data_IF_543260396796
#
_entry.id   IF_543260396796
#
_cell.length_a   1.000
_cell.length_b   1.000
_cell.length_c   1.000
_cell.angle_alpha   90.00
_cell.angle_beta   90.00
_cell.angle_gamma   90.00
#
_symmetry.space_group_name_H-M   'P 1'
#
loop_
_entity.id
_entity.type
_entity.pdbx_description
1 polymer ?
#
# COMPACT_ATOMS: atom_id res chain seq x y z
N UNK A 1 -20.09 26.43 2.64
CA UNK A 1 -20.40 25.13 3.17
C UNK A 1 -19.27 24.49 3.66
N UNK A 2 -18.99 24.19 4.98
CA UNK A 2 -17.74 23.68 5.62
C UNK A 2 -18.18 22.59 5.04
N UNK A 3 -16.89 21.97 4.54
CA UNK A 3 -16.80 20.37 4.51
C UNK A 3 -15.92 20.18 5.30
N UNK A 4 -16.85 19.77 6.40
CA UNK A 4 -15.56 18.77 7.66
C UNK A 4 -14.93 17.62 7.04
N UNK A 5 -14.18 17.26 6.38
CA UNK A 5 -13.45 16.10 5.88
C UNK A 5 -13.11 15.22 6.92
N UNK A 6 -14.06 14.04 7.68
CA UNK A 6 -13.66 13.10 8.43
C UNK A 6 -13.15 12.10 7.91
N UNK A 7 -11.91 11.39 8.45
CA UNK A 7 -10.93 10.29 8.11
C UNK A 7 -11.71 8.89 8.44
N UNK A 8 -12.35 8.64 7.03
CA UNK A 8 -13.41 7.42 7.00
C UNK A 8 -11.90 6.25 6.83
N UNK A 9 -11.36 5.58 7.68
CA UNK A 9 -10.89 4.65 7.10
C UNK A 9 -11.31 3.21 6.15
N UNK A 10 -11.51 3.45 4.56
CA UNK A 10 -12.11 2.22 4.13
C UNK A 10 -11.65 1.05 4.96
N UNK A 11 -12.04 0.32 5.50
CA UNK A 11 -11.44 -1.30 6.16
C UNK A 11 -11.21 -1.88 4.57
N UNK A 12 -11.01 -1.47 3.99
CA UNK A 12 -10.76 -2.73 2.38
C UNK A 12 -9.14 -2.74 2.26
N UNK A 13 -8.23 -1.69 2.96
CA UNK A 13 -6.32 -1.65 2.59
C UNK A 13 -6.40 -2.60 3.70
N UNK A 14 -6.39 -2.47 5.02
CA UNK A 14 -6.56 -2.92 6.57
C UNK A 14 -6.37 -5.08 6.47
N UNK A 15 -7.38 -5.31 5.21
CA UNK A 15 -7.85 -6.82 5.07
C UNK A 15 -6.58 -7.30 4.78
N UNK A 16 -5.81 -7.04 3.56
CA UNK A 16 -4.29 -7.81 3.38
C UNK A 16 -3.40 -7.45 4.27
N UNK A 17 -3.07 -6.66 5.22
CA UNK A 17 -1.75 -6.24 5.49
C UNK A 17 -2.46 -7.40 7.18
N UNK A 18 -3.07 -7.17 7.42
CA UNK A 18 -3.36 -8.06 8.88
C UNK A 18 -3.14 -10.12 8.89
N UNK A 19 -3.31 -10.40 7.48
CA UNK A 19 -3.25 -11.67 7.50
C UNK A 19 -2.31 -12.26 6.88
N UNK A 20 -1.36 -11.61 7.06
CA UNK A 20 0.40 -12.18 6.70
C UNK A 20 1.43 -11.90 8.07
N UNK A 21 0.89 -12.27 9.11
CA UNK A 21 1.87 -12.45 9.99
C UNK A 21 2.04 -14.01 10.81
N UNK A 22 2.86 -14.48 9.54
CA UNK A 22 3.37 -15.91 9.98
C UNK A 22 4.36 -15.79 11.07
N UNK A 23 4.12 -16.80 11.74
CA UNK A 23 4.39 -16.63 12.83
C UNK A 23 5.62 -17.94 12.83
N UNK A 24 6.60 -17.24 12.74
CA UNK A 24 8.21 -17.54 12.60
C UNK A 24 8.82 -18.52 13.79
N UNK A 25 8.44 -20.16 13.76
CA UNK A 25 9.09 -20.96 14.43
C UNK A 25 10.15 -21.72 13.57
N UNK A 26 11.65 -21.46 14.43
CA UNK A 26 12.50 -21.88 13.94
C UNK A 26 12.33 -23.79 14.00
N UNK A 27 12.50 -24.46 12.76
CA UNK A 27 13.15 -25.73 13.49
C UNK A 27 14.27 -26.04 13.91
N UNK A 28 14.26 -26.95 15.07
CA UNK A 28 15.29 -27.81 15.72
C UNK A 28 14.89 -29.24 15.07
N UNK A 29 15.99 -29.60 13.78
CA UNK A 29 16.05 -30.64 13.39
C UNK A 29 15.58 -31.90 14.55
N UNK A 30 15.45 -32.78 14.33
CA UNK A 30 14.99 -34.04 14.83
C UNK A 30 14.66 -35.12 13.99
N UNK A 31 15.66 -35.64 13.43
CA UNK A 31 15.83 -36.66 12.39
C UNK A 31 14.50 -38.04 12.92
N UNK A 32 13.43 -38.83 12.22
CA UNK A 32 13.24 -39.82 12.69
C UNK A 32 12.16 -40.38 11.64
N UNK A 33 12.43 -41.17 10.74
CA UNK A 33 11.93 -41.94 9.59
C UNK A 33 10.71 -42.43 10.22
N UNK A 34 9.53 -42.56 9.14
CA UNK A 34 8.74 -43.54 8.73
C UNK A 34 7.32 -42.98 8.17
N UNK A 35 7.04 -43.50 7.24
CA UNK A 35 6.57 -43.45 5.71
C UNK A 35 4.86 -42.79 6.36
N UNK A 36 4.41 -42.01 5.81
CA UNK A 36 2.59 -41.77 5.92
C UNK A 36 2.67 -40.63 5.00
N UNK A 37 1.77 -40.58 4.08
CA UNK A 37 1.10 -39.56 3.05
C UNK A 37 0.38 -38.35 4.21
N UNK A 38 0.68 -37.40 4.27
CA UNK A 38 -0.04 -36.43 4.87
C UNK A 38 -0.91 -35.80 4.21
N UNK A 39 -2.28 -36.14 3.95
CA UNK A 39 -3.46 -35.45 3.42
C UNK A 39 -3.55 -34.26 4.48
N UNK A 40 -3.01 -33.26 4.65
CA UNK A 40 -2.98 -31.79 4.96
C UNK A 40 -4.32 -31.11 4.68
N UNK A 41 -5.27 -31.11 5.34
CA UNK A 41 -6.55 -30.53 5.06
C UNK A 41 -5.92 -29.09 5.37
N UNK A 42 -6.20 -27.91 4.89
CA UNK A 42 -5.90 -26.14 5.52
C UNK A 42 -6.45 -26.51 6.39
N UNK A 43 -5.58 -26.04 7.40
CA UNK A 43 -5.96 -24.79 9.07
C UNK A 43 -7.22 -24.03 8.41
N UNK A 44 -8.16 -23.82 9.45
CA UNK A 44 -9.39 -23.28 9.22
C UNK A 44 -8.45 -21.60 9.40
N UNK A 45 -9.26 -21.20 8.27
CA UNK A 45 -8.71 -19.61 8.47
C UNK A 45 -9.66 -18.77 9.30
N UNK A 46 -8.95 -18.53 10.64
CA UNK A 46 -9.59 -17.95 11.22
C UNK A 46 -10.44 -16.78 11.17
N UNK A 47 -11.47 -16.57 11.54
CA UNK A 47 -12.48 -15.47 11.50
C UNK A 47 -11.71 -14.45 11.71
N UNK A 48 -11.53 -13.18 11.53
CA UNK A 48 -11.00 -11.77 12.18
C UNK A 48 -12.11 -11.36 11.82
N UNK A 49 -12.72 -11.36 13.49
CA UNK A 49 -14.17 -10.00 13.22
C UNK A 49 -13.38 -8.51 13.39
N UNK A 50 -13.87 -7.45 12.76
CA UNK A 50 -13.62 -6.22 12.67
C UNK A 50 -14.57 -5.64 13.72
N UNK A 51 -14.09 -4.65 14.71
CA UNK A 51 -14.51 -3.71 15.83
C UNK A 51 -15.56 -2.57 14.61
N UNK A 52 -16.82 -1.76 15.08
CA UNK A 52 -16.70 -0.75 14.33
C UNK A 52 -15.61 0.20 14.41
N UNK A 53 -16.04 0.90 12.86
CA UNK A 53 -15.41 2.39 12.94
C UNK A 53 -15.33 3.30 14.21
N UNK A 54 -14.48 4.11 14.45
CA UNK A 54 -14.21 4.71 15.83
C UNK A 54 -13.51 6.15 14.99
N UNK A 55 -14.01 7.41 14.69
CA UNK A 55 -12.99 8.56 14.82
C UNK A 55 -12.16 8.95 15.53
N UNK A 56 -10.59 8.69 15.24
CA UNK A 56 -9.54 8.79 16.32
C UNK A 56 -9.27 10.65 15.92
N UNK A 57 -9.44 11.23 15.02
CA UNK A 57 -8.87 12.75 15.02
C UNK A 57 -9.34 13.50 13.85
N UNK A 58 -9.25 14.59 13.51
CA UNK A 58 -9.45 15.06 12.26
C UNK A 58 -8.16 15.97 11.61
N UNK A 59 -7.87 15.96 10.67
CA UNK A 59 -6.63 16.62 10.19
C UNK A 59 -6.55 18.03 10.08
N UNK A 60 -5.45 18.27 10.73
CA UNK A 60 -5.43 19.52 10.65
C UNK A 60 -5.00 20.58 9.07
N UNK A 61 -4.39 19.64 8.68
CA UNK A 61 -3.24 20.24 7.16
C UNK A 61 -4.80 19.97 6.26
N UNK A 62 -5.19 21.57 5.81
CA UNK A 62 -6.16 21.81 4.45
C UNK A 62 -5.62 21.15 3.37
N UNK A 63 -4.15 21.34 3.38
CA UNK A 63 -3.98 20.71 1.74
C UNK A 63 -4.27 19.26 1.63
N UNK A 64 -4.63 18.43 2.23
CA UNK A 64 -5.18 17.24 2.54
C UNK A 64 -6.37 17.02 2.31
N UNK A 65 -6.93 17.00 1.48
CA UNK A 65 -8.55 17.46 0.92
C UNK A 65 -9.09 16.49 0.32
N UNK A 66 -8.26 15.69 -0.16
CA UNK A 66 -9.23 14.01 -0.94
C UNK A 66 -7.96 12.89 -0.24
N UNK A 67 -7.47 13.13 1.08
CA UNK A 67 -6.88 11.98 1.41
C UNK A 67 -7.64 10.75 0.87
N UNK A 68 -6.70 9.60 0.22
CA UNK A 68 -6.80 8.15 -0.78
C UNK A 68 -5.82 7.15 0.22
N UNK A 69 -4.85 7.42 -0.12
CA UNK A 69 -4.15 6.16 0.55
C UNK A 69 -3.69 5.80 1.90
N UNK A 70 -3.30 5.17 2.81
CA UNK A 70 -3.00 5.50 3.91
C UNK A 70 -1.90 4.46 4.23
N UNK A 71 -0.47 4.78 5.22
CA UNK A 71 0.08 3.94 5.61
C UNK A 71 1.08 4.06 7.05
N UNK A 72 1.02 3.65 7.78
CA UNK A 72 2.15 3.83 8.83
C UNK A 72 3.53 3.36 8.43
N UNK A 73 4.54 4.45 9.30
CA UNK A 73 5.97 5.25 8.88
C UNK A 73 6.43 3.67 9.36
N UNK A 74 7.65 2.80 8.81
CA UNK A 74 8.26 2.05 9.45
C UNK A 74 9.64 2.63 10.08
N UNK A 75 10.29 3.94 9.59
CA UNK A 75 11.20 4.55 10.19
C UNK A 75 11.07 5.43 10.86
N UNK A 76 9.90 6.15 10.75
CA UNK A 76 9.42 7.09 11.72
C UNK A 76 8.13 6.86 12.62
N UNK A 77 8.69 5.98 13.80
CA UNK A 77 7.51 5.67 14.65
C UNK A 77 6.07 6.64 15.04
N UNK A 78 5.01 6.39 14.69
CA UNK A 78 3.84 7.07 15.03
C UNK A 78 3.65 7.94 14.11
N UNK A 79 4.65 7.98 13.21
CA UNK A 79 4.22 8.62 11.85
C UNK A 79 2.92 7.51 10.82
N UNK A 80 1.92 8.76 10.70
CA UNK A 80 1.32 7.89 9.27
C UNK A 80 1.56 9.06 8.03
N UNK A 81 1.59 8.38 6.55
CA UNK A 81 1.61 8.71 5.66
C UNK A 81 0.38 8.62 4.83
N UNK A 82 0.00 9.59 4.34
CA UNK A 82 -1.16 9.56 3.39
C UNK A 82 -0.69 10.78 1.73
N UNK A 83 -1.93 10.59 0.65
CA UNK A 83 -1.62 11.75 -0.41
C UNK A 83 -2.95 11.79 -0.31
N UNK A 84 -3.26 12.41 -1.44
CA UNK A 84 -4.45 13.18 -2.38
C UNK A 84 -4.59 12.09 -3.09
N UNK A 85 -6.19 11.84 -3.64
CA UNK A 85 -6.66 11.43 -4.88
C UNK A 85 -6.03 12.18 -6.18
N UNK A 86 -6.88 11.78 -7.60
CA UNK A 86 -6.44 11.83 -8.33
C UNK A 86 -5.66 14.00 -8.45
N UNK A 87 -5.74 14.19 -9.38
CA UNK A 87 -4.87 15.70 -9.87
C UNK A 87 -4.55 16.78 -8.98
N UNK A 88 -3.98 15.87 -8.13
CA UNK A 88 -2.49 16.89 -7.10
C UNK A 88 -1.51 16.67 -7.43
N UNK A 89 -0.41 17.13 -7.12
CA UNK A 89 0.85 17.08 -7.51
C UNK A 89 1.46 15.55 -6.92
N UNK A 90 2.71 15.71 -7.57
CA UNK A 90 3.50 14.17 -6.58
C UNK A 90 4.01 14.54 -5.29
N UNK A 91 3.16 14.54 -4.69
CA UNK A 91 3.43 14.40 -3.26
C UNK A 91 2.68 13.70 -1.97
N UNK A 92 3.32 13.80 -0.71
CA UNK A 92 2.99 12.50 -0.06
C UNK A 92 2.41 13.24 1.34
N UNK A 93 1.91 13.54 2.35
CA UNK A 93 1.74 14.27 3.75
C UNK A 93 2.71 13.08 4.79
N UNK A 94 2.84 13.61 5.95
CA UNK A 94 3.38 12.83 7.42
C UNK A 94 1.86 13.73 8.56
N UNK A 95 1.45 12.96 8.78
CA UNK A 95 0.52 13.00 9.92
C UNK A 95 0.81 12.44 11.20
N UNK A 96 0.35 12.36 12.21
CA UNK A 96 0.74 11.58 13.64
C UNK A 96 -0.91 11.18 14.18
N UNK A 97 -1.36 10.27 14.93
CA UNK A 97 -2.44 9.64 15.10
C UNK A 97 -3.51 10.86 15.79
N UNK A 98 -3.14 11.83 16.32
CA UNK A 98 -3.88 12.99 16.85
C UNK A 98 -4.06 13.78 15.34
N UNK A 99 -4.08 13.46 14.52
CA UNK A 99 -4.50 14.38 13.36
C UNK A 99 -3.47 15.40 12.72
N UNK A 100 -2.54 15.74 13.61
CA UNK A 100 -1.33 16.79 13.18
C UNK A 100 -0.89 16.70 12.03
N UNK A 101 -0.01 17.41 11.70
CA UNK A 101 0.61 17.87 9.93
C UNK A 101 1.86 17.55 10.66
N UNK A 102 3.08 17.31 10.33
CA UNK A 102 4.05 16.53 10.46
C UNK A 102 5.05 17.08 9.15
N UNK A 103 4.37 17.63 8.35
CA UNK A 103 4.92 17.78 6.97
C UNK A 103 4.44 17.47 5.60
N UNK A 104 4.77 18.00 4.45
CA UNK A 104 4.88 17.21 3.23
C UNK A 104 6.31 17.11 2.07
N UNK A 105 5.80 15.91 1.39
CA UNK A 105 6.93 15.58 0.78
C UNK A 105 7.11 15.66 -0.92
N UNK A 106 7.80 16.50 -1.55
CA UNK A 106 7.10 16.16 -2.80
C UNK A 106 7.96 15.05 -3.27
N UNK A 107 7.38 14.32 -4.40
CA UNK A 107 8.46 13.27 -4.76
C UNK A 107 8.92 13.52 -5.96
N UNK A 108 10.70 13.98 -6.34
CA UNK A 108 11.16 13.92 -7.61
C UNK A 108 11.02 12.95 -8.53
N UNK A 109 10.43 12.80 -9.89
CA UNK A 109 11.02 12.12 -10.74
C UNK A 109 9.47 11.15 -10.26
N UNK A 110 8.58 11.41 -9.83
CA UNK A 110 7.22 10.96 -9.59
C UNK A 110 6.40 11.62 -10.82
N UNK A 111 4.69 10.99 -11.51
CA UNK A 111 4.03 11.86 -11.83
C UNK A 111 3.02 11.81 -10.72
N UNK A 112 1.50 12.54 -11.13
CA UNK A 112 0.54 12.29 -10.90
C UNK A 112 -0.81 12.54 -11.07
N UNK A 113 -0.64 11.12 -11.91
CA UNK A 113 -2.11 11.14 -12.72
C UNK A 113 -3.73 10.99 -11.92
N UNK A 114 -3.60 9.55 -11.20
CA UNK A 114 -4.42 9.00 -10.62
C UNK A 114 -3.65 8.39 -9.00
N UNK A 115 -3.35 8.78 -8.47
CA UNK A 115 -2.79 7.88 -7.48
C UNK A 115 -3.73 8.00 -6.05
N UNK A 116 -4.03 6.34 -5.88
CA UNK A 116 -5.22 5.32 -5.21
C UNK A 116 -4.80 5.29 -3.75
N UNK A 117 -3.23 4.81 -3.78
CA UNK A 117 -2.65 3.96 -2.35
C UNK A 117 -1.32 4.69 -1.77
N UNK A 118 -0.81 4.06 -0.92
CA UNK A 118 0.32 3.99 -0.29
C UNK A 118 1.00 2.92 0.75
N UNK A 119 2.12 1.99 0.30
CA UNK A 119 2.22 1.30 1.64
C UNK A 119 3.58 1.30 1.82
N UNK A 120 3.94 0.89 3.87
CA UNK A 120 4.85 0.76 3.61
C UNK A 120 5.81 -0.14 3.65
N UNK A 121 7.00 -0.54 3.63
CA UNK A 121 7.90 -2.14 3.48
C UNK A 121 9.09 -2.26 3.47
N UNK A 122 9.62 -2.77 4.00
CA UNK A 122 11.44 -2.98 4.22
C UNK A 122 12.04 -4.00 3.30
N UNK A 123 13.19 -3.77 3.26
CA UNK A 123 13.81 -4.47 2.27
C UNK A 123 15.18 -4.24 2.88
N UNK A 124 16.13 -5.36 2.89
CA UNK A 124 17.08 -5.47 3.49
C UNK A 124 17.50 -4.37 4.42
N UNK A 125 16.66 -4.36 5.68
CA UNK A 125 17.14 -3.34 6.79
C UNK A 125 16.54 -1.88 6.31
N UNK A 126 16.41 -1.75 5.41
CA UNK A 126 16.10 -0.10 4.65
C UNK A 126 14.51 -0.11 4.83
N UNK A 127 13.66 1.07 4.86
CA UNK A 127 12.52 1.08 5.00
C UNK A 127 12.02 2.29 3.67
N UNK A 128 10.82 1.78 2.70
CA UNK A 128 10.78 2.14 1.86
C UNK A 128 8.54 2.73 1.81
N UNK A 129 8.63 3.30 1.16
CA UNK A 129 6.87 3.90 0.55
C UNK A 129 7.39 3.26 -1.06
N UNK A 130 6.03 2.85 -1.08
CA UNK A 130 5.30 2.77 -2.91
C UNK A 130 3.97 3.66 -2.63
N UNK A 131 3.95 4.38 -3.59
CA UNK A 131 2.93 5.28 -3.86
C UNK A 131 2.56 4.29 -5.06
N UNK A 132 0.90 4.39 -5.54
CA UNK A 132 0.15 3.73 -6.63
C UNK A 132 -0.34 4.85 -7.40
N UNK A 133 0.20 5.06 -9.43
CA UNK A 133 -0.62 6.10 -9.71
C UNK A 133 -1.22 4.92 -10.93
N UNK A 134 -2.30 4.24 -10.30
CA UNK A 134 -3.00 3.31 -11.25
C UNK A 134 -4.81 3.28 -11.36
N UNK A 135 -4.83 4.11 -10.85
CA UNK A 135 -6.61 4.46 -10.80
C UNK A 135 -6.83 5.06 -12.81
N UNK A 136 -7.90 4.14 -12.63
CA UNK A 136 -8.59 4.06 -14.26
C UNK A 136 -10.36 3.75 -13.63
N UNK A 137 -11.22 4.47 -13.20
CA UNK A 137 -12.15 4.87 -13.52
C UNK A 137 -13.31 4.47 -14.66
N UNK A 138 -11.75 4.99 -15.91
CA UNK A 138 -12.44 4.21 -17.49
C UNK A 138 -11.99 2.88 -17.93
N UNK A 139 -10.91 2.12 -17.53
CA UNK A 139 -10.74 0.80 -17.37
C UNK A 139 -9.67 0.84 -18.81
N UNK A 140 -8.86 1.94 -19.26
CA UNK A 140 -8.36 2.25 -20.26
C UNK A 140 -6.72 2.57 -20.29
N UNK A 141 -5.95 2.74 -19.16
CA UNK A 141 -5.12 3.34 -19.01
C UNK A 141 -4.05 1.70 -18.86
N UNK A 142 -3.18 1.60 -19.82
CA UNK A 142 -1.85 0.59 -20.20
C UNK A 142 -0.70 1.02 -19.78
N UNK A 143 -0.63 2.25 -18.61
CA UNK A 143 0.53 3.02 -18.86
C UNK A 143 0.65 3.27 -17.04
N UNK A 144 0.20 1.96 -16.01
CA UNK A 144 -0.34 2.85 -14.91
C UNK A 144 1.51 2.07 -14.09
N UNK A 145 1.75 3.17 -12.96
CA UNK A 145 2.83 2.95 -12.06
C UNK A 145 2.74 3.20 -11.09
N UNK A 146 4.38 2.34 -10.08
CA UNK A 146 4.66 2.56 -8.90
C UNK A 146 5.56 2.93 -8.53
N UNK A 147 5.26 3.86 -7.39
CA UNK A 147 6.68 4.76 -7.38
C UNK A 147 7.12 4.00 -6.00
N UNK A 148 8.55 4.01 -6.27
CA UNK A 148 9.42 3.27 -4.97
C UNK A 148 10.22 4.76 -3.76
N UNK A 149 10.25 5.17 -3.21
CA UNK A 149 10.62 6.08 -2.37
C UNK A 149 11.57 5.92 -0.99
N UNK A 150 12.93 5.83 -0.64
CA UNK A 150 12.98 5.66 0.70
C UNK A 150 12.55 6.36 1.79
N UNK A 151 11.97 5.82 2.46
CA UNK A 151 11.08 6.94 3.63
C UNK A 151 11.84 7.69 3.81
N UNK A 152 11.75 8.97 3.93
CA UNK A 152 11.88 9.79 4.46
C UNK A 152 12.16 10.06 6.16
N UNK A 153 13.21 11.12 6.46
CA UNK A 153 13.43 10.65 8.20
C UNK A 153 12.51 12.18 8.51
N UNK A 154 11.37 12.24 8.85
CA UNK A 154 10.87 13.39 9.95
C UNK A 154 11.89 14.22 10.86
N UNK A 155 12.02 15.25 10.93
CA UNK A 155 11.66 15.91 12.34
C UNK A 155 10.83 16.05 13.01
N UNK A 156 10.00 14.82 13.93
CA UNK A 156 8.43 14.81 14.07
C UNK A 156 8.57 16.05 15.93
N UNK A 157 9.35 16.98 15.93
CA UNK A 157 9.52 17.94 16.89
C UNK A 157 8.91 19.19 15.76
N UNK A 158 9.47 18.95 14.89
CA UNK A 158 8.85 20.78 13.36
C UNK A 158 7.73 19.87 12.90
N UNK A 159 6.35 21.17 12.86
CA UNK A 159 5.11 20.96 11.99
C UNK A 159 5.47 21.50 10.80
N UNK A 160 4.95 21.02 10.22
CA UNK A 160 4.18 21.46 8.55
C UNK A 160 5.84 21.27 7.56
N UNK A 161 6.78 20.85 7.75
CA UNK A 161 7.78 20.31 6.95
C UNK A 161 7.82 20.19 5.53
N UNK A 162 8.43 21.11 4.70
CA UNK A 162 8.70 21.08 3.29
C UNK A 162 9.68 19.86 3.01
N UNK A 163 9.35 18.86 2.69
CA UNK A 163 10.74 18.35 1.97
C UNK A 163 10.30 17.58 0.77
N UNK A 164 11.90 17.31 0.50
CA UNK A 164 11.53 16.88 -1.23
C UNK A 164 12.69 15.55 -1.34
N UNK A 165 11.67 14.55 -1.62
CA UNK A 165 12.36 12.91 -1.77
C UNK A 165 12.64 12.57 -3.16
N UNK A 166 13.82 11.95 -3.61
CA UNK A 166 13.81 11.14 -4.59
C UNK A 166 13.65 9.81 -5.21
N UNK A 167 12.51 9.93 -6.36
CA UNK A 167 12.02 8.50 -6.42
C UNK A 167 13.07 7.58 -6.30
N UNK A 168 13.08 6.74 -6.28
CA UNK A 168 14.43 5.36 -5.92
C UNK A 168 14.13 4.53 -7.52
N UNK A 169 13.04 4.13 -7.35
CA UNK A 169 12.59 3.28 -8.60
C UNK A 169 11.17 4.00 -8.91
N UNK A 170 11.12 3.65 -10.33
CA UNK A 170 9.59 3.82 -11.15
C UNK A 170 9.38 2.29 -11.49
N UNK A 171 8.38 1.78 -11.43
CA UNK A 171 7.78 0.61 -11.88
C UNK A 171 6.16 0.85 -12.93
N UNK A 172 6.71 1.00 -14.04
CA UNK A 172 5.47 0.53 -15.30
C UNK A 172 4.98 -0.80 -15.05
N UNK A 173 3.98 -0.23 -15.04
CA UNK A 173 3.03 -2.23 -15.28
C UNK A 173 1.86 -1.89 -16.01
N UNK A 174 1.55 -3.16 -16.35
CA UNK A 174 -0.08 -3.49 -17.00
C UNK A 174 -0.57 -4.94 -16.41
N UNK A 175 -1.95 -4.75 -16.70
CA UNK A 175 -2.89 -6.42 -16.27
C UNK A 175 -2.60 -7.33 -17.14
N UNK A 176 -2.72 -8.49 -16.47
CA UNK A 176 -2.45 -9.63 -18.33
C UNK A 176 -3.89 -9.39 -18.90
N UNK A 177 -4.69 -9.26 -18.22
CA UNK A 177 -6.52 -9.85 -18.27
C UNK A 177 -6.94 -7.63 -19.18
N UNK A 178 -6.22 -6.81 -18.96
CA UNK A 178 -6.28 -6.15 -19.49
C UNK A 178 -6.56 -5.17 -18.55
N UNK A 179 -7.05 -3.61 -19.24
CA UNK A 179 -6.81 -2.24 -17.87
C UNK A 179 -7.97 -2.64 -16.61
N UNK A 180 -7.57 -2.21 -15.57
CA UNK A 180 -8.11 -2.48 -14.29
C UNK A 180 -8.20 -0.89 -13.71
N UNK A 181 -9.25 -0.63 -13.04
CA UNK A 181 -9.29 0.42 -11.73
C UNK A 181 -9.06 -0.50 -10.74
N UNK A 182 -7.60 -0.06 -10.08
CA UNK A 182 -7.16 -0.95 -8.73
C UNK A 182 -7.40 0.51 -7.87
N UNK A 183 -7.16 0.11 -6.30
CA UNK A 183 -7.55 0.96 -5.15
C UNK A 183 -6.59 0.53 -4.09
N UNK A 184 -5.79 -0.22 -4.50
CA UNK A 184 -4.68 -0.76 -3.44
C UNK A 184 -3.30 -1.85 -3.88
N UNK A 185 -2.27 -1.27 -3.06
CA UNK A 185 -1.29 -2.03 -2.72
C UNK A 185 -0.45 -2.35 -1.76
N UNK A 186 -0.17 -3.37 -1.85
CA UNK A 186 0.62 -3.84 -0.49
C UNK A 186 2.03 -4.60 -0.92
N UNK A 187 2.80 -4.50 -0.35
CA UNK A 187 4.38 -5.12 -0.40
C UNK A 187 4.37 -6.24 0.65
N UNK A 188 4.54 -7.73 -0.09
CA UNK A 188 5.20 -8.56 0.62
C UNK A 188 6.72 -8.67 0.72
N UNK A 189 7.62 -7.98 1.28
CA UNK A 189 8.86 -8.09 1.95
C UNK A 189 9.39 -9.44 2.07
N UNK A 190 9.23 -10.88 2.43
CA UNK A 190 9.62 -11.88 2.36
C UNK A 190 9.93 -12.64 1.01
N UNK A 191 8.93 -12.76 0.24
CA UNK A 191 8.59 -13.30 -0.93
C UNK A 191 9.10 -11.82 -2.07
N UNK A 192 9.25 -10.71 -1.44
CA UNK A 192 9.51 -9.62 -2.67
C UNK A 192 8.20 -9.97 -3.90
N UNK A 193 7.17 -9.57 -2.98
CA UNK A 193 5.67 -9.79 -4.21
C UNK A 193 5.00 -8.42 -3.84
N UNK A 194 4.62 -7.86 -4.92
CA UNK A 194 3.56 -6.70 -4.59
C UNK A 194 2.21 -7.23 -4.96
N UNK A 195 1.61 -6.95 -4.38
CA UNK A 195 -0.39 -7.18 -4.37
C UNK A 195 -0.74 -5.88 -4.94
N UNK A 196 -1.61 -6.17 -5.50
CA UNK A 196 -2.64 -5.19 -6.14
C UNK A 196 -4.07 -5.72 -6.10
N UNK A 197 -5.54 -4.50 -5.51
CA UNK A 197 -6.59 -5.20 -5.62
C UNK A 197 -7.08 -3.83 -6.56
N UNK A 198 -8.32 -4.48 -7.49
CA UNK A 198 -9.01 -3.64 -8.24
C UNK A 198 -10.36 -3.42 -7.33
N UNK A 199 -10.81 -2.70 -8.05
CA UNK A 199 -12.07 -1.98 -7.76
C UNK A 199 -13.04 -2.95 -8.69
N UNK A 200 -14.22 -3.20 -8.72
CA UNK A 200 -15.17 -3.65 -9.09
C UNK A 200 -16.40 -3.50 -9.00
N UNK A 201 -17.01 -3.15 -10.02
CA UNK A 201 -18.63 -3.12 -9.31
C UNK A 201 -18.83 -4.25 -9.08
N UNK A 202 -19.62 -4.00 -7.80
CA UNK A 202 -20.49 -5.40 -7.21
C UNK A 202 -19.70 -6.24 -6.22
N UNK A 203 -19.85 -7.03 -6.03
CA UNK A 203 -18.77 -7.58 -4.33
C UNK A 203 -18.02 -7.98 -4.97
N UNK A 204 -17.08 -8.29 -6.16
CA UNK A 204 -15.99 -9.08 -6.29
C UNK A 204 -14.65 -8.11 -6.34
N UNK A 205 -14.11 -8.51 -5.94
CA UNK A 205 -12.52 -7.76 -6.24
C UNK A 205 -11.19 -8.93 -6.84
N UNK A 206 -10.53 -8.63 -7.81
CA UNK A 206 -9.32 -9.48 -8.50
C UNK A 206 -8.13 -8.79 -7.42
N UNK A 207 -7.63 -9.72 -7.10
CA UNK A 207 -6.59 -9.55 -6.54
C UNK A 207 -5.45 -9.69 -7.76
N UNK A 208 -4.19 -8.86 -7.90
CA UNK A 208 -3.02 -9.43 -8.64
C UNK A 208 -2.12 -9.11 -8.30
N UNK A 209 -0.45 -10.66 -8.69
CA UNK A 209 0.98 -10.35 -8.03
C UNK A 209 1.54 -10.02 -9.27
N UNK A 210 2.40 -9.34 -8.83
CA UNK A 210 4.04 -9.34 -9.14
C UNK A 210 4.80 -9.12 -8.69
N UNK A 211 6.15 -9.41 -9.11
CA UNK A 211 7.34 -9.83 -8.61
C UNK A 211 7.80 -8.25 -8.47
N UNK A 212 8.63 -7.85 -7.20
CA UNK A 212 9.13 -6.18 -6.91
C UNK A 212 10.17 -6.21 -7.69
N UNK A 213 10.83 -5.59 -8.27
CA UNK A 213 12.08 -5.54 -9.06
C UNK A 213 12.76 -5.11 -8.42
N UNK A 214 14.61 -5.43 -8.52
CA UNK A 214 15.76 -4.68 -7.79
C UNK A 214 15.50 -3.56 -8.16
N UNK A 215 15.62 -3.13 -9.09
CA UNK A 215 15.84 -1.43 -9.95
C UNK A 215 14.55 -1.44 -11.10
N UNK A 216 14.25 -0.05 -11.69
CA UNK A 216 13.34 0.52 -12.52
C UNK A 216 13.52 -0.73 -13.84
N UNK A 217 12.56 -1.49 -14.13
CA UNK A 217 12.56 -2.16 -15.56
C UNK A 217 12.51 -1.16 -16.83
N UNK A 218 12.73 -1.49 -17.37
CA UNK A 218 13.34 -1.42 -18.82
C UNK A 218 11.69 -1.19 -19.95
N UNK A 219 11.15 -2.18 -19.38
CA UNK A 219 9.41 -2.58 -20.14
C UNK A 219 8.75 -2.67 -18.82
N UNK A 220 7.51 -2.51 -19.06
CA UNK A 220 6.36 -2.78 -18.44
C UNK A 220 6.02 -4.13 -18.00
N UNK A 221 6.21 -4.37 -16.47
CA UNK A 221 5.63 -5.37 -15.54
C UNK A 221 4.13 -6.42 -15.76
N UNK A 222 4.04 -7.23 -16.17
CA UNK A 222 2.55 -7.65 -15.98
C UNK A 222 2.15 -8.14 -14.70
N UNK A 223 1.29 -7.61 -13.95
CA UNK A 223 0.61 -8.35 -12.77
C UNK A 223 -0.62 -9.07 -13.22
N UNK A 224 -0.39 -10.38 -12.52
CA UNK A 224 -1.47 -11.54 -13.03
C UNK A 224 -2.01 -11.64 -12.04
N UNK A 225 -3.50 -11.93 -12.13
CA UNK A 225 -4.52 -12.70 -11.23
C UNK A 225 -4.28 -13.75 -10.63
N UNK A 226 -4.50 -13.83 -9.08
CA UNK A 226 -4.36 -14.58 -8.48
C UNK A 226 -5.06 -15.20 -7.49
N UNK A 227 -6.17 -14.59 -7.37
CA UNK A 227 -7.15 -14.52 -6.63
C UNK A 227 -8.68 -13.63 -6.76
N UNK A 228 -9.67 -13.89 -6.82
CA UNK A 228 -11.20 -13.18 -6.59
C UNK A 228 -11.55 -12.83 -5.14
N UNK A 229 -11.79 -12.26 -4.36
CA UNK A 229 -12.39 -12.42 -3.85
C UNK A 229 -13.97 -11.31 -3.57
N UNK A 230 -14.38 -11.87 -2.72
CA UNK A 230 -16.21 -11.36 -2.29
C UNK A 230 -16.21 -10.60 -1.42
N UNK A 231 -16.84 -9.25 -1.39
CA UNK A 231 -16.67 -8.82 -0.36
C UNK A 231 -18.29 -8.94 0.35
#
# INVERSE_FOLDING_TARGET
MLHSQTLWMLAGAAILAGSLIYHNRSPQAQAAESGGSPSSKPAPIERIEYLPARELAKLVNKDIDESSGLTAGRRNKGVLWTHNDSGDRPQFFAINYAGADLGCVTLIGAGARDWEDICSFTINRRHFLMLGDFGDNGQTRLDCRLYVVAEPLLNTARRGAKLKARCAMTVPFGYADGPRNCESVAVDSTTRTIFLVSKQFGLKCKVYAMRLPNRSPKKPLIAKAIATLTI
#
